data_IF_798301918632
#
_entry.id   IF_798301918632
#
_cell.length_a   1.000
_cell.length_b   1.000
_cell.length_c   1.000
_cell.angle_alpha   90.00
_cell.angle_beta   90.00
_cell.angle_gamma   90.00
#
_symmetry.space_group_name_H-M   'P 1'
#
loop_
_entity.id
_entity.type
_entity.pdbx_description
1 polymer ?
#
# COMPACT_ATOMS: atom_id res chain seq x y z
N UNK A 1 -18.53 -12.47 21.24
CA UNK A 1 -18.63 -12.88 20.02
C UNK A 1 -16.87 -12.54 19.96
N UNK A 2 -15.84 -13.78 19.67
CA UNK A 2 -14.55 -13.61 19.54
C UNK A 2 -14.50 -13.89 17.92
N UNK A 3 -13.47 -13.14 17.44
CA UNK A 3 -13.02 -12.62 16.34
C UNK A 3 -11.41 -13.49 16.86
N UNK A 4 -11.33 -14.75 16.35
CA UNK A 4 -10.11 -15.16 16.12
C UNK A 4 -9.55 -15.04 14.82
N UNK A 5 -8.18 -14.38 14.95
CA UNK A 5 -7.43 -14.67 13.61
C UNK A 5 -6.90 -16.35 12.96
N UNK A 6 -7.61 -16.45 11.41
CA UNK A 6 -6.64 -17.53 10.75
C UNK A 6 -5.24 -17.44 10.30
N UNK A 7 -5.20 -18.79 10.91
CA UNK A 7 -3.63 -19.15 10.78
C UNK A 7 -3.36 -18.75 9.20
N UNK A 8 -1.91 -17.51 8.86
CA UNK A 8 -1.27 -17.71 8.23
C UNK A 8 -0.36 -18.28 7.66
N UNK A 9 -0.02 -19.11 6.60
CA UNK A 9 0.89 -19.69 6.04
C UNK A 9 1.60 -18.86 4.72
N UNK A 10 1.72 -17.35 5.30
CA UNK A 10 3.01 -16.55 4.63
C UNK A 10 3.19 -15.62 5.14
N UNK A 11 4.36 -14.66 5.16
CA UNK A 11 5.24 -13.59 6.16
C UNK A 11 4.07 -12.15 5.41
N UNK A 12 2.58 -12.12 5.89
CA UNK A 12 2.20 -10.71 5.80
C UNK A 12 2.13 -10.18 7.29
N UNK A 13 2.18 -8.81 6.99
CA UNK A 13 2.30 -7.56 8.46
C UNK A 13 0.98 -7.26 8.10
N UNK A 14 0.35 -7.29 7.02
CA UNK A 14 -1.00 -6.76 7.45
C UNK A 14 -2.07 -7.96 7.86
N UNK A 15 -3.00 -8.00 9.05
CA UNK A 15 -4.31 -8.68 9.13
C UNK A 15 -5.15 -8.97 8.33
N UNK A 16 -5.50 -9.86 8.09
CA UNK A 16 -6.79 -10.57 7.29
C UNK A 16 -7.85 -10.94 8.07
N UNK A 17 -8.99 -10.24 7.06
CA UNK A 17 -10.53 -9.86 7.70
C UNK A 17 -11.35 -10.57 6.64
N UNK A 18 -12.14 -10.75 7.34
CA UNK A 18 -12.95 -12.15 6.93
C UNK A 18 -14.63 -11.22 6.94
N UNK A 19 -14.78 -10.08 7.43
CA UNK A 19 -15.80 -8.99 7.80
C UNK A 19 -14.97 -7.36 7.28
N UNK A 20 -15.43 -6.27 6.62
CA UNK A 20 -15.16 -5.16 6.55
C UNK A 20 -15.04 -4.22 7.98
N UNK A 21 -14.42 -4.15 8.90
CA UNK A 21 -14.76 -3.65 9.69
C UNK A 21 -15.32 -2.37 9.65
N UNK A 22 -16.08 -1.42 10.90
CA UNK A 22 -17.51 -0.38 10.92
C UNK A 22 -15.64 0.55 10.51
N UNK A 23 -16.66 1.83 9.71
CA UNK A 23 -15.73 2.79 9.38
C UNK A 23 -14.39 2.69 8.66
N UNK A 24 -14.41 1.65 7.80
CA UNK A 24 -13.60 0.85 7.00
C UNK A 24 -13.95 0.83 5.39
N UNK A 25 -13.34 0.83 4.24
CA UNK A 25 -13.80 0.43 2.88
C UNK A 25 -12.75 -0.74 2.31
N UNK A 26 -13.27 -1.00 1.31
CA UNK A 26 -12.54 -2.01 0.51
C UNK A 26 -11.80 -1.26 -0.86
N UNK A 27 -10.36 -1.29 -0.48
CA UNK A 27 -9.83 -0.63 -2.32
C UNK A 27 -9.28 -1.90 -3.06
N UNK A 28 -10.08 -2.41 -4.02
CA UNK A 28 -8.98 -3.38 -4.98
C UNK A 28 -7.85 -3.15 -5.49
N UNK A 29 -6.95 -3.66 -4.91
CA UNK A 29 -5.53 -3.82 -5.59
C UNK A 29 -5.02 -3.94 -6.79
N UNK A 30 -5.05 -3.07 -7.47
CA UNK A 30 -4.67 -3.72 -8.95
C UNK A 30 -3.06 -3.10 -9.70
N UNK A 31 -2.20 -3.56 -8.74
CA UNK A 31 -0.73 -3.41 -9.40
C UNK A 31 0.29 -4.20 -8.04
N UNK A 32 1.76 -4.93 -8.31
CA UNK A 32 2.20 -5.17 -7.44
C UNK A 32 3.04 -4.23 -6.25
N UNK A 33 2.62 -3.23 -6.14
CA UNK A 33 3.96 -2.08 -5.41
C UNK A 33 3.93 -2.42 -4.09
N UNK A 34 2.73 -2.90 -3.47
CA UNK A 34 2.49 -3.51 -2.02
C UNK A 34 2.65 -4.80 -1.49
N UNK A 35 3.53 -5.30 -2.61
CA UNK A 35 3.28 -7.02 -2.68
C UNK A 35 4.91 -7.42 -1.72
N UNK A 36 5.08 -7.96 -0.91
CA UNK A 36 4.08 -9.37 -0.56
C UNK A 36 2.92 -8.77 0.12
N UNK A 37 2.97 -7.93 1.17
CA UNK A 37 1.76 -7.33 1.92
C UNK A 37 0.34 -7.62 1.18
N UNK A 38 0.81 -6.61 -0.19
CA UNK A 38 -0.99 -6.63 -0.97
C UNK A 38 -0.46 -7.30 -1.90
N UNK A 39 -1.20 -8.17 -2.83
CA UNK A 39 -1.32 -8.85 -4.06
C UNK A 39 -2.12 -7.89 -5.43
N UNK A 40 -2.05 -8.01 -6.74
CA UNK A 40 -2.86 -7.50 -7.65
C UNK A 40 -4.57 -8.70 -7.38
N UNK A 41 -5.26 -8.22 -7.46
CA UNK A 41 -6.68 -9.26 -7.27
C UNK A 41 -7.55 -8.62 -6.18
N UNK A 42 -6.24 -8.34 -4.68
CA UNK A 42 -6.99 -8.40 -3.62
C UNK A 42 -7.26 -7.17 -3.32
N UNK A 43 -8.16 -7.46 -2.27
CA UNK A 43 -9.11 -6.33 -1.68
C UNK A 43 -8.35 -5.77 -0.24
N UNK A 44 -8.11 -4.31 -0.07
CA UNK A 44 -7.10 -3.27 1.00
C UNK A 44 -8.52 -3.50 1.80
N UNK A 45 -8.14 -3.44 3.56
CA UNK A 45 -9.13 -2.83 4.48
C UNK A 45 -8.11 -1.78 4.29
N UNK A 46 -8.93 -0.33 4.35
CA UNK A 46 -8.58 1.29 4.91
C UNK A 46 -9.48 1.88 5.74
N UNK A 47 -9.13 1.79 6.80
CA UNK A 47 -9.88 3.12 7.68
C UNK A 47 -9.75 4.25 7.54
N UNK A 48 -10.71 4.49 6.88
CA UNK A 48 -10.80 6.21 6.61
C UNK A 48 -11.44 6.93 8.03
N UNK A 49 -11.32 6.71 8.94
CA UNK A 49 -11.07 7.67 10.04
C UNK A 49 -9.76 8.13 10.85
N UNK A 50 -8.52 7.32 10.19
CA UNK A 50 -7.43 7.13 10.41
C UNK A 50 -6.80 8.08 8.99
N UNK A 51 -6.34 9.31 9.11
CA UNK A 51 -5.45 10.55 8.18
C UNK A 51 -4.30 10.74 9.22
N UNK A 52 -3.64 10.39 9.79
CA UNK A 52 -2.86 10.80 10.87
C UNK A 52 -1.24 9.90 9.92
N UNK A 53 -0.53 11.05 9.60
CA UNK A 53 0.76 10.30 8.81
C UNK A 53 1.68 9.92 9.78
N UNK A 54 1.96 8.31 9.06
CA UNK A 54 2.88 7.50 10.11
C UNK A 54 3.91 7.29 9.02
N UNK A 55 5.56 7.17 9.48
CA UNK A 55 5.96 6.66 8.98
C UNK A 55 6.59 5.21 8.66
N UNK A 56 6.63 4.91 7.89
CA UNK A 56 6.44 3.45 7.33
C UNK A 56 5.47 2.64 7.36
N UNK A 57 4.17 3.18 7.18
CA UNK A 57 2.47 2.90 7.44
C UNK A 57 2.61 3.04 5.52
N UNK A 58 1.38 2.38 5.68
CA UNK A 58 0.64 2.09 3.94
C UNK A 58 -0.89 2.74 4.24
N UNK A 59 -0.93 3.72 3.38
CA UNK A 59 -2.23 4.47 2.91
C UNK A 59 -2.87 4.04 1.19
N UNK A 60 -3.97 4.60 1.77
CA UNK A 60 -5.00 4.86 0.46
C UNK A 60 -5.10 6.77 0.27
N UNK A 61 -4.37 7.08 -0.44
CA UNK A 61 -4.17 7.60 -1.11
C UNK A 61 -5.31 8.37 -2.59
N UNK A 62 -5.74 9.81 -2.28
CA UNK A 62 -6.11 10.34 -3.47
C UNK A 62 -5.15 11.54 -3.72
N UNK A 63 -4.92 11.32 -5.50
CA UNK A 63 -3.95 12.15 -6.65
C UNK A 63 -4.94 13.51 -6.78
N UNK A 64 -4.32 14.31 -7.30
CA UNK A 64 -4.93 15.56 -7.83
C UNK A 64 -5.87 15.00 -9.29
N UNK A 65 -5.13 14.04 -9.84
CA UNK A 65 -5.65 13.60 -10.73
C UNK A 65 -7.40 12.91 -10.46
N UNK A 66 -7.77 12.80 -9.35
CA UNK A 66 -8.55 12.30 -9.03
C UNK A 66 -8.46 10.38 -8.78
N UNK A 67 -7.03 9.96 -9.24
CA UNK A 67 -6.74 8.79 -8.90
C UNK A 67 -6.72 8.30 -7.82
N UNK A 68 -6.56 6.61 -7.87
CA UNK A 68 -6.09 6.45 -5.80
C UNK A 68 -5.30 5.47 -6.46
N UNK A 69 -4.06 5.42 -5.40
CA UNK A 69 -3.54 4.53 -5.20
C UNK A 69 -2.88 3.87 -3.55
N UNK A 70 -2.66 2.61 -3.74
CA UNK A 70 -1.89 2.28 -2.16
C UNK A 70 -0.28 2.60 -2.02
N UNK A 71 -0.15 3.63 -0.81
CA UNK A 71 1.24 4.02 -0.85
C UNK A 71 2.17 3.68 0.16
N UNK A 72 3.32 3.98 0.49
CA UNK A 72 4.07 3.83 1.74
C UNK A 72 4.12 5.28 2.25
N UNK A 73 4.01 6.06 3.45
CA UNK A 73 4.01 6.95 3.81
C UNK A 73 5.52 7.05 4.47
N UNK A 74 6.59 7.84 4.04
CA UNK A 74 7.60 8.13 4.88
C UNK A 74 8.34 9.49 4.90
N UNK A 75 8.44 9.62 5.94
CA UNK A 75 9.20 11.25 6.52
C UNK A 75 10.21 11.27 6.43
N UNK A 76 11.69 12.46 6.32
CA UNK A 76 12.67 12.64 6.82
C UNK A 76 13.08 13.90 6.56
N UNK A 77 14.15 14.65 7.74
CA UNK A 77 14.34 15.73 7.57
C UNK A 77 14.38 17.01 6.35
N UNK A 78 13.78 18.00 6.01
CA UNK A 78 14.43 18.76 4.69
C UNK A 78 15.08 20.28 5.34
N UNK A 79 15.49 20.65 4.11
CA UNK A 79 15.52 22.09 4.57
C UNK A 79 15.37 22.85 3.21
N UNK A 80 15.03 23.97 3.43
CA UNK A 80 13.88 25.33 2.26
C UNK A 80 14.96 26.77 2.79
N UNK A 81 15.13 27.41 1.60
CA UNK A 81 15.23 28.82 2.02
C UNK A 81 14.35 29.77 2.76
N UNK A 82 13.56 29.81 2.67
CA UNK A 82 12.12 30.12 2.93
C UNK A 82 11.64 30.30 4.24
N UNK A 83 11.72 28.49 5.12
CA UNK A 83 11.35 27.85 6.04
C UNK A 83 12.08 27.47 7.04
N UNK A 84 13.41 27.30 6.42
CA UNK A 84 14.51 26.72 7.10
C UNK A 84 14.36 25.32 7.35
N UNK A 85 14.62 24.46 8.29
CA UNK A 85 14.29 23.71 8.84
C UNK A 85 13.23 22.75 9.10
N UNK A 86 12.87 21.54 7.91
CA UNK A 86 11.22 21.15 8.24
C UNK A 86 11.01 19.53 7.91
N UNK A 87 10.19 19.15 8.43
CA UNK A 87 9.86 17.39 8.31
C UNK A 87 9.02 17.29 7.02
N UNK A 88 9.91 16.91 5.97
CA UNK A 88 9.04 16.44 4.61
C UNK A 88 8.21 15.15 4.79
N UNK A 89 7.36 15.08 4.03
CA UNK A 89 6.46 13.08 4.01
C UNK A 89 6.32 13.25 2.43
N UNK A 90 6.99 12.00 2.44
CA UNK A 90 7.14 11.50 0.76
C UNK A 90 6.00 10.10 1.09
N UNK A 91 5.57 9.43 -0.74
CA UNK A 91 5.23 8.49 -0.63
C UNK A 91 5.78 7.84 -1.95
N UNK A 92 6.05 6.49 -1.53
CA UNK A 92 6.54 5.87 -2.64
C UNK A 92 5.56 4.28 -2.70
N UNK A 93 6.25 3.50 -3.22
CA UNK A 93 5.96 1.72 -3.80
C UNK A 93 6.20 1.13 -2.52
N UNK A 94 6.13 0.06 -1.86
CA UNK A 94 6.72 -0.93 -0.67
C UNK A 94 8.11 -1.40 -1.52
N UNK A 95 8.01 -1.90 -2.89
CA UNK A 95 8.79 -2.42 -4.14
C UNK A 95 10.08 -1.79 -4.18
N UNK A 96 10.18 -0.31 -3.58
CA UNK A 96 11.19 0.55 -4.28
C UNK A 96 12.51 -0.47 -4.23
N UNK A 97 12.91 -0.96 -3.45
CA UNK A 97 13.92 -1.86 -3.18
C UNK A 97 14.33 -2.55 -4.88
N UNK A 98 12.98 -3.28 -5.17
CA UNK A 98 13.61 -3.91 -6.29
C UNK A 98 13.68 -3.09 -7.78
N UNK A 99 12.55 -2.19 -7.64
CA UNK A 99 12.92 -1.09 -8.89
C UNK A 99 14.30 -0.43 -9.09
N UNK A 100 14.99 0.18 -7.99
CA UNK A 100 15.78 0.30 -7.53
C UNK A 100 16.84 -0.87 -8.07
N UNK A 101 16.79 -1.65 -7.85
CA UNK A 101 17.70 -2.92 -8.61
C UNK A 101 17.57 -2.80 -9.59
N UNK A 102 16.43 -3.54 -10.93
CA UNK A 102 16.44 -3.66 -11.74
C UNK A 102 16.53 -2.21 -12.61
N UNK A 103 16.27 -0.86 -12.23
CA UNK A 103 16.56 0.40 -13.26
C UNK A 103 18.08 0.29 -12.89
N UNK A 104 19.36 0.13 -11.99
CA UNK A 104 20.81 -0.08 -11.90
C UNK A 104 21.00 -1.01 -12.43
N UNK A 105 20.24 -2.10 -12.94
CA UNK A 105 20.71 -2.96 -13.51
C UNK A 105 20.45 -2.52 -15.40
N UNK A 106 19.42 -2.53 -15.48
CA UNK A 106 19.21 -1.60 -17.14
C UNK A 106 20.15 -0.36 -16.99
N UNK A 107 20.42 0.52 -16.62
CA UNK A 107 21.14 1.59 -16.67
C UNK A 107 22.50 0.99 -17.29
N UNK A 108 23.03 0.01 -16.44
CA UNK A 108 24.64 -0.55 -16.72
C UNK A 108 24.54 -1.27 -18.22
N UNK A 109 23.15 -1.50 -18.82
CA UNK A 109 22.98 -2.42 -19.91
C UNK A 109 22.78 -1.46 -21.18
N UNK A 110 22.46 -0.10 -20.94
CA UNK A 110 21.72 0.77 -21.88
C UNK A 110 23.71 1.08 -22.56
N UNK A 111 22.88 1.80 -24.06
CA UNK A 111 24.24 2.08 -24.92
C UNK A 111 24.80 3.68 -24.35
N UNK A 112 25.24 3.99 -24.71
CA UNK A 112 25.41 5.40 -24.37
C UNK A 112 24.74 5.81 -25.36
N UNK A 113 23.99 7.17 -24.84
CA UNK A 113 23.21 8.52 -25.72
C UNK A 113 21.48 7.66 -25.36
N UNK A 114 21.61 6.50 -24.77
CA UNK A 114 19.79 6.22 -24.31
C UNK A 114 19.49 6.81 -23.17
N UNK A 115 17.88 6.79 -23.21
CA UNK A 115 16.96 7.64 -21.97
C UNK A 115 16.21 6.26 -21.20
N UNK A 116 16.64 5.78 -20.55
CA UNK A 116 16.14 5.09 -19.40
C UNK A 116 14.68 5.13 -19.24
N UNK A 117 13.45 4.52 -19.67
CA UNK A 117 12.03 4.69 -18.87
C UNK A 117 12.18 4.13 -17.55
N UNK A 118 12.01 5.27 -16.52
CA UNK A 118 11.51 4.69 -15.00
C UNK A 118 10.55 4.49 -14.81
N UNK A 119 10.13 3.00 -14.60
CA UNK A 119 8.97 2.45 -13.93
C UNK A 119 7.91 3.55 -13.16
N UNK A 120 7.21 3.50 -12.85
CA UNK A 120 5.95 4.57 -12.29
C UNK A 120 6.03 4.01 -10.57
N UNK A 121 6.15 2.66 -10.47
CA UNK A 121 6.93 2.54 -9.00
C UNK A 121 8.22 2.46 -8.16
N UNK A 122 8.86 3.00 -9.25
CA UNK A 122 10.71 3.99 -8.22
C UNK A 122 10.11 5.18 -8.48
N UNK A 123 8.59 6.13 -8.49
CA UNK A 123 8.84 7.30 -8.41
C UNK A 123 8.54 7.59 -7.03
N UNK A 124 9.36 8.80 -5.89
CA UNK A 124 9.21 9.09 -4.98
C UNK A 124 7.93 10.40 -5.17
N UNK A 125 6.73 10.54 -4.57
CA UNK A 125 6.58 11.91 -4.69
C UNK A 125 6.68 12.60 -3.29
N UNK A 126 6.80 14.21 -3.24
CA UNK A 126 7.11 15.30 -2.22
C UNK A 126 8.02 15.70 -2.54
N UNK A 127 8.88 16.88 -1.20
CA UNK A 127 8.02 16.72 0.00
C UNK A 127 6.96 17.39 -0.01
N UNK A 128 5.87 16.76 0.43
CA UNK A 128 4.85 17.62 1.14
C UNK A 128 4.72 18.26 2.64
N UNK A 129 4.32 19.12 3.07
CA UNK A 129 4.05 19.62 4.65
C UNK A 129 2.68 18.58 5.39
N UNK A 130 3.06 18.30 6.10
CA UNK A 130 1.98 17.24 7.08
C UNK A 130 0.95 17.56 6.71
N UNK A 131 0.04 18.51 6.72
CA UNK A 131 -1.54 19.24 6.05
C UNK A 131 -1.50 19.07 5.10
N UNK A 132 -0.39 19.16 4.31
CA UNK A 132 -0.84 19.08 2.50
C UNK A 132 -0.79 17.39 2.72
N UNK A 133 0.11 16.38 3.23
CA UNK A 133 0.20 15.16 3.69
C UNK A 133 -1.14 14.62 3.35
N UNK A 134 -1.77 14.93 5.01
CA UNK A 134 -3.06 14.79 5.32
C UNK A 134 -4.53 14.65 4.78
N UNK A 135 -4.55 15.76 3.67
CA UNK A 135 -5.29 16.34 2.95
C UNK A 135 -5.03 15.53 1.42
N UNK A 136 -4.55 14.27 1.10
CA UNK A 136 -4.11 13.33 0.36
C UNK A 136 -4.20 12.35 1.03
N UNK A 137 -4.39 11.63 2.04
CA UNK A 137 -4.74 10.60 2.46
C UNK A 137 -6.13 10.25 2.65
N UNK A 138 -6.76 9.01 2.23
CA UNK A 138 -8.14 8.58 2.30
C UNK A 138 -8.24 7.99 3.54
N UNK A 139 -7.08 6.93 3.94
CA UNK A 139 -7.22 6.05 5.08
C UNK A 139 -6.07 5.59 5.08
N UNK A 140 -5.72 4.63 6.53
CA UNK A 140 -5.19 3.78 6.91
C UNK A 140 -5.10 2.39 6.11
N UNK A 141 -4.30 1.91 5.39
CA UNK A 141 -4.40 0.32 5.47
C UNK A 141 -4.15 -0.20 6.41
N UNK A 142 -5.22 -0.82 7.16
CA UNK A 142 -5.29 -2.03 8.13
C UNK A 142 -5.19 -3.19 7.72
N UNK A 143 -5.53 -3.81 6.64
CA UNK A 143 -5.65 -4.96 6.77
C UNK A 143 -5.77 -5.89 4.77
N UNK A 144 -5.95 -7.11 4.73
CA UNK A 144 -6.50 -7.87 3.31
C UNK A 144 -7.59 -8.16 4.04
N UNK A 145 -8.59 -7.89 2.98
CA UNK A 145 -10.21 -8.62 3.12
C UNK A 145 -9.88 -9.83 2.28
N UNK A 146 -10.48 -10.85 2.76
CA UNK A 146 -10.44 -12.00 2.48
C UNK A 146 -11.91 -13.18 2.75
N UNK A 147 -12.82 -13.31 1.89
CA UNK A 147 -14.05 -13.46 2.21
C UNK A 147 -13.70 -15.47 3.01
N UNK A 148 -14.60 -15.44 4.09
CA UNK A 148 -14.73 -16.93 4.74
C UNK A 148 -15.53 -17.26 3.74
N UNK A 149 -15.11 -18.10 3.08
CA UNK A 149 -16.10 -19.39 2.10
C UNK A 149 -16.62 -20.61 3.16
N UNK A 150 -17.91 -20.19 3.72
CA UNK A 150 -18.14 -21.70 3.92
C UNK A 150 -18.90 -22.74 2.70
N UNK A 151 -17.85 -23.26 3.15
CA UNK A 151 -18.00 -24.65 1.99
C UNK A 151 -19.28 -25.90 2.81
N UNK A 152 -21.06 -25.52 1.84
CA UNK A 152 -21.96 -26.32 3.18
C UNK A 152 -21.46 -28.00 3.21
N UNK A 153 -21.01 -28.12 4.24
CA UNK A 153 -20.60 -29.58 4.81
C UNK A 153 -21.63 -30.23 3.91
N UNK A 154 -21.54 -31.15 2.56
CA UNK A 154 -21.98 -31.99 1.98
C UNK A 154 -22.39 -33.79 3.40
N UNK A 155 -23.07 -33.11 4.04
CA UNK A 155 -23.50 -34.21 5.23
C UNK A 155 -24.77 -35.36 4.73
N UNK A 156 -24.32 -35.71 3.78
CA UNK A 156 -25.62 -36.01 2.85
C UNK A 156 -25.11 -37.63 1.93
N UNK A 157 -24.04 -38.27 2.20
CA UNK A 157 -24.29 -39.83 1.86
C UNK A 157 -24.07 -41.02 2.23
N UNK A 158 -25.72 -41.08 3.48
CA UNK A 158 -25.94 -42.82 2.96
C UNK A 158 -26.10 -42.96 2.34
N UNK A 159 -25.57 -43.98 1.36
CA UNK A 159 -26.25 -45.37 0.73
C UNK A 159 -25.39 -46.17 0.25
N UNK A 160 -25.22 -47.39 0.21
CA UNK A 160 -24.25 -48.68 -0.24
C UNK A 160 -24.34 -49.56 0.84
#
# INVERSE_FOLDING_TARGET
MSTQPLHIPEYRALMVFDQVPAGCILQLVGNSESAPHLRPGEFAVVDTSDTDPQHGELYLIRWMSGGTDIVQAFCRPGFNSEIGHYIGWWTRSLRRRDYDQEVAKAARAAPPGAILSIPRGCMVDGPRREEQFRQALVGRVVGVYQASVELPLIEGLRRG
#
